data_IF_356353342657
#
_entry.id   IF_356353342657
#
_cell.length_a   1.000
_cell.length_b   1.000
_cell.length_c   1.000
_cell.angle_alpha   90.00
_cell.angle_beta   90.00
_cell.angle_gamma   90.00
#
_symmetry.space_group_name_H-M   'P 1'
#
loop_
_entity.id
_entity.type
_entity.pdbx_description
1 polymer ?
#
# COMPACT_ATOMS: atom_id res chain seq x y z
N UNK A 1 -5.35 -4.11 -20.66
CA UNK A 1 -5.31 -4.13 -19.01
C UNK A 1 -3.92 -5.06 -18.40
N UNK A 2 -3.80 -6.41 -18.89
CA UNK A 2 -2.84 -6.97 -18.21
C UNK A 2 -1.43 -6.36 -18.50
N UNK A 3 -1.07 -5.56 -19.40
CA UNK A 3 0.86 -5.25 -19.18
C UNK A 3 0.54 -3.99 -18.34
N UNK A 4 -0.48 -3.16 -17.98
CA UNK A 4 0.14 -2.20 -16.80
C UNK A 4 -0.12 -3.12 -15.68
N UNK A 5 -0.93 -4.02 -15.52
CA UNK A 5 -0.92 -4.76 -14.03
C UNK A 5 0.18 -5.64 -14.21
N UNK A 6 0.84 -6.16 -15.07
CA UNK A 6 2.64 -6.98 -15.23
C UNK A 6 3.73 -5.95 -14.71
N UNK A 7 3.38 -4.65 -15.28
CA UNK A 7 4.49 -3.51 -14.99
C UNK A 7 4.56 -3.28 -12.84
N UNK A 8 3.33 -3.19 -12.79
CA UNK A 8 3.51 -2.50 -11.26
C UNK A 8 3.70 -4.07 -10.72
N UNK A 9 3.23 -5.12 -11.20
CA UNK A 9 3.65 -6.38 -10.18
C UNK A 9 5.16 -6.26 -10.29
N UNK A 10 5.99 -5.97 -11.55
CA UNK A 10 7.38 -5.76 -11.73
C UNK A 10 8.30 -5.23 -10.55
N UNK A 11 7.57 -3.27 -10.41
CA UNK A 11 8.06 -2.63 -9.81
C UNK A 11 7.85 -2.95 -8.16
N UNK A 12 6.66 -3.92 -7.98
CA UNK A 12 6.34 -4.44 -6.27
C UNK A 12 7.27 -5.63 -6.11
N UNK A 13 7.87 -6.08 -6.96
CA UNK A 13 9.02 -7.39 -7.15
C UNK A 13 10.02 -6.81 -6.92
N UNK A 14 10.43 -5.86 -7.96
CA UNK A 14 11.89 -5.17 -7.65
C UNK A 14 12.09 -4.43 -6.60
N UNK A 15 11.35 -3.48 -5.77
CA UNK A 15 11.35 -3.47 -4.48
C UNK A 15 11.68 -3.75 -3.18
N UNK A 16 10.82 -5.21 -3.59
CA UNK A 16 10.83 -6.69 -2.81
C UNK A 16 12.32 -6.77 -2.60
N UNK A 17 12.65 -7.15 -4.15
CA UNK A 17 14.03 -7.74 -4.06
C UNK A 17 15.66 -6.73 -3.47
N UNK A 18 14.84 -5.53 -3.58
CA UNK A 18 15.88 -3.92 -3.32
C UNK A 18 15.80 -4.44 -1.51
N UNK A 19 14.41 -4.56 -0.87
CA UNK A 19 14.76 -4.41 0.42
C UNK A 19 15.26 -5.88 1.13
N UNK A 20 15.32 -6.76 -0.22
CA UNK A 20 15.54 -8.29 0.83
C UNK A 20 16.88 -8.47 0.53
N UNK A 21 17.77 -7.55 -0.50
CA UNK A 21 19.44 -7.06 -0.71
C UNK A 21 19.75 -6.49 0.16
N UNK A 22 19.01 -5.38 0.64
CA UNK A 22 19.32 -4.52 1.77
C UNK A 22 19.55 -4.75 3.03
N UNK A 23 18.59 -5.68 3.42
CA UNK A 23 18.78 -6.71 4.48
C UNK A 23 20.01 -7.50 4.83
N UNK A 24 20.17 -8.29 3.39
CA UNK A 24 21.39 -9.17 3.52
C UNK A 24 22.30 -8.46 3.32
N UNK A 25 22.75 -7.53 2.85
CA UNK A 25 23.82 -6.51 3.04
C UNK A 25 23.94 -5.90 4.70
N UNK A 26 23.15 -5.63 4.92
CA UNK A 26 22.97 -4.92 6.70
C UNK A 26 23.73 -6.07 7.39
N UNK A 27 23.08 -7.68 7.40
CA UNK A 27 23.89 -8.91 8.10
C UNK A 27 24.74 -8.86 7.96
N UNK A 28 24.71 -9.04 6.61
CA UNK A 28 26.56 -9.50 6.23
C UNK A 28 27.43 -8.28 6.88
N UNK A 29 26.94 -7.02 6.98
CA UNK A 29 28.12 -6.11 7.31
C UNK A 29 28.13 -6.16 8.64
N UNK A 30 27.16 -6.56 9.46
CA UNK A 30 27.05 -6.94 11.27
C UNK A 30 27.83 -8.03 11.47
N UNK A 31 28.05 -9.02 10.75
CA UNK A 31 28.55 -10.20 11.42
C UNK A 31 29.80 -10.57 10.85
N UNK A 32 29.50 -10.45 9.66
CA UNK A 32 30.82 -10.64 8.69
C UNK A 32 32.16 -9.95 8.92
N UNK A 33 31.61 -8.17 9.03
CA UNK A 33 33.28 -7.27 9.24
C UNK A 33 33.00 -6.46 10.55
N UNK A 34 31.34 -6.88 11.59
CA UNK A 34 31.77 -6.31 12.75
C UNK A 34 31.30 -4.64 12.65
N UNK A 35 30.75 -4.23 11.31
CA UNK A 35 30.91 -2.95 11.21
C UNK A 35 28.93 -2.96 10.59
N UNK A 36 28.18 -2.26 11.73
CA UNK A 36 26.95 -1.59 11.17
C UNK A 36 26.85 -0.44 10.35
N UNK A 37 25.94 -0.60 9.09
CA UNK A 37 26.06 0.36 8.29
C UNK A 37 24.57 1.25 8.62
N UNK A 38 24.91 2.38 9.17
CA UNK A 38 23.66 3.30 9.72
C UNK A 38 22.38 3.58 8.19
N UNK A 39 23.10 3.87 7.21
CA UNK A 39 22.34 3.98 6.09
C UNK A 39 21.43 2.86 5.67
N UNK A 40 21.86 1.37 5.64
CA UNK A 40 21.40 0.22 5.31
C UNK A 40 20.02 0.46 6.25
N UNK A 41 19.74 0.47 7.63
CA UNK A 41 18.44 0.32 8.25
C UNK A 41 17.67 1.67 7.78
N UNK A 42 17.79 2.81 7.46
CA UNK A 42 17.24 3.51 7.16
C UNK A 42 16.50 3.58 5.60
N UNK A 43 17.82 3.34 4.61
CA UNK A 43 16.45 2.10 3.44
C UNK A 43 15.91 1.30 3.43
N UNK A 44 16.34 0.14 4.51
CA UNK A 44 15.43 -0.99 4.43
C UNK A 44 14.13 -0.09 5.30
N UNK A 45 13.96 0.13 5.83
CA UNK A 45 12.56 1.17 6.23
C UNK A 45 11.74 2.25 5.25
N UNK A 46 12.78 2.85 4.15
CA UNK A 46 11.99 3.61 3.28
C UNK A 46 11.91 2.48 2.48
N UNK A 47 12.36 1.41 1.71
CA UNK A 47 11.81 0.20 1.17
C UNK A 47 10.62 -0.23 1.35
N UNK A 48 10.59 -0.74 2.77
CA UNK A 48 9.64 -1.65 3.63
C UNK A 48 7.95 -0.89 3.58
N UNK A 49 8.19 0.71 3.50
CA UNK A 49 7.35 1.24 3.66
C UNK A 49 6.77 1.20 2.07
N UNK A 50 7.57 1.35 1.51
CA UNK A 50 7.37 1.56 -0.60
C UNK A 50 6.50 0.28 -0.84
N UNK A 51 7.62 -0.86 0.00
CA UNK A 51 6.89 -2.12 -0.57
C UNK A 51 5.47 -2.43 -0.28
N UNK A 52 5.31 -2.45 1.02
CA UNK A 52 4.11 -2.45 1.36
C UNK A 52 2.95 -1.41 0.99
N UNK A 53 3.05 -0.47 0.77
CA UNK A 53 1.77 0.36 0.76
C UNK A 53 1.65 0.22 -1.55
N UNK A 54 2.43 -0.19 -2.23
CA UNK A 54 2.63 -0.64 -3.23
C UNK A 54 1.77 -1.86 -3.44
N UNK A 55 2.67 -2.80 -2.38
CA UNK A 55 1.47 -4.37 -2.85
C UNK A 55 0.08 -3.99 -2.52
N UNK A 56 -0.51 -3.25 -1.18
CA UNK A 56 -1.61 -2.69 -1.16
C UNK A 56 -2.36 -1.88 -2.54
N UNK A 57 -1.81 -1.39 -2.65
CA UNK A 57 -2.33 -0.50 -3.32
C UNK A 57 -2.66 -0.89 -5.47
N UNK A 58 -1.44 -1.50 -5.66
CA UNK A 58 -1.39 -2.02 -6.77
C UNK A 58 -1.71 -3.71 -6.88
N UNK A 59 -0.75 -4.57 -5.56
CA UNK A 59 -1.07 -5.92 -5.89
C UNK A 59 -2.38 -6.62 -5.66
N UNK A 60 -2.78 -6.05 -4.59
CA UNK A 60 -3.68 -6.84 -3.97
C UNK A 60 -5.24 -6.92 -4.21
N UNK A 61 -5.57 -7.37 -4.73
CA UNK A 61 -7.20 -7.72 -4.91
C UNK A 61 -8.10 -6.96 -4.04
N UNK A 62 -8.73 -6.33 -4.58
CA UNK A 62 -9.82 -5.40 -3.80
C UNK A 62 -10.57 -6.22 -2.32
N UNK A 63 -11.19 -7.48 -3.20
CA UNK A 63 -12.08 -8.55 -2.42
C UNK A 63 -11.42 -9.05 -1.36
N UNK A 64 -10.00 -8.77 -1.27
CA UNK A 64 -9.13 -9.13 0.02
C UNK A 64 -8.65 -8.37 1.26
N UNK A 65 -8.90 -7.17 0.57
CA UNK A 65 -9.16 -6.01 1.63
C UNK A 65 -10.17 -6.45 2.85
N UNK A 66 -11.09 -6.61 2.12
CA UNK A 66 -12.15 -7.25 3.04
C UNK A 66 -12.51 -8.52 3.40
N UNK A 67 -11.53 -9.47 4.29
CA UNK A 67 -11.36 -11.00 4.22
C UNK A 67 -12.26 -10.94 5.05
N UNK A 68 -13.68 -11.05 5.34
CA UNK A 68 -14.62 -12.18 5.70
C UNK A 68 -14.66 -13.70 5.32
N UNK A 69 -13.60 -14.46 4.73
CA UNK A 69 -13.56 -15.17 3.76
C UNK A 69 -14.50 -16.28 4.05
N UNK A 70 -14.51 -16.72 5.99
CA UNK A 70 -15.05 -17.53 6.76
C UNK A 70 -16.34 -17.46 6.88
N UNK A 71 -17.13 -16.50 6.87
CA UNK A 71 -18.55 -15.52 6.55
C UNK A 71 -18.86 -15.45 5.68
N UNK A 72 -18.22 -15.03 4.32
CA UNK A 72 -18.83 -14.92 3.04
C UNK A 72 -18.87 -16.24 1.99
N UNK A 73 -18.02 -16.57 2.86
CA UNK A 73 -18.50 -18.29 1.94
C UNK A 73 -19.36 -18.87 2.33
N UNK A 74 -20.44 -18.89 3.33
CA UNK A 74 -21.60 -19.28 4.09
C UNK A 74 -22.95 -18.94 3.60
N UNK A 75 -22.26 -17.42 2.85
CA UNK A 75 -23.64 -16.48 2.71
C UNK A 75 -24.11 -16.74 1.02
N UNK A 76 -25.28 -16.93 0.11
CA UNK A 76 -25.53 -17.06 -0.85
C UNK A 76 -24.83 -15.89 -1.98
N UNK A 77 -25.20 -15.93 -2.93
CA UNK A 77 -24.19 -14.92 -3.94
C UNK A 77 -24.63 -13.67 -3.97
N UNK A 78 -26.03 -13.05 -3.83
CA UNK A 78 -26.22 -12.13 -3.78
C UNK A 78 -26.26 -11.08 -2.10
N UNK A 79 -26.23 -11.55 -1.03
CA UNK A 79 -25.84 -11.16 0.28
C UNK A 79 -24.23 -11.02 0.52
N UNK A 80 -23.87 -12.14 -0.36
CA UNK A 80 -21.70 -11.78 -0.45
C UNK A 80 -21.50 -10.28 -1.02
N UNK A 81 -22.16 -10.47 -2.49
CA UNK A 81 -21.85 -9.56 -3.32
C UNK A 81 -22.52 -7.84 -2.41
N UNK A 82 -23.30 -7.81 -1.85
CA UNK A 82 -23.58 -6.47 -1.09
C UNK A 82 -22.77 -6.00 0.15
N UNK A 83 -22.14 -7.09 0.83
CA UNK A 83 -21.62 -7.17 1.84
C UNK A 83 -20.42 -6.70 1.20
N UNK A 84 -19.55 -7.35 0.43
CA UNK A 84 -18.22 -7.25 -0.93
C UNK A 84 -18.70 -5.46 -0.82
N UNK A 85 -19.42 -5.42 -1.33
CA UNK A 85 -19.88 -4.10 -2.35
C UNK A 85 -19.44 -2.79 -0.61
N UNK A 86 -20.24 -3.14 0.18
CA UNK A 86 -20.64 -2.26 1.15
C UNK A 86 -19.02 -2.36 2.20
N UNK A 87 -18.04 -3.21 2.02
CA UNK A 87 -17.17 -3.18 2.37
C UNK A 87 -15.98 -2.20 1.93
N UNK A 88 -15.89 -2.42 0.65
CA UNK A 88 -15.72 -1.94 -0.16
C UNK A 88 -15.45 0.10 -0.20
N UNK A 89 -16.96 0.42 -0.24
CA UNK A 89 -17.78 1.87 -0.10
C UNK A 89 -17.39 2.31 0.86
N UNK A 90 -17.37 1.45 2.17
CA UNK A 90 -16.98 2.15 3.48
C UNK A 90 -15.12 2.59 3.47
N UNK A 91 -14.82 1.49 2.92
CA UNK A 91 -13.35 1.63 2.78
C UNK A 91 -12.54 3.00 1.74
N UNK A 92 -13.15 3.11 0.70
CA UNK A 92 -13.15 3.87 -0.11
C UNK A 92 -13.44 5.52 0.96
N UNK A 93 -14.67 5.75 1.45
CA UNK A 93 -15.20 6.44 2.01
C UNK A 93 -14.44 6.99 3.03
N UNK A 94 -14.07 6.28 4.00
CA UNK A 94 -13.09 6.30 4.87
C UNK A 94 -11.40 6.98 4.72
N UNK A 95 -11.27 6.50 3.39
CA UNK A 95 -9.78 6.65 2.89
C UNK A 95 -9.87 8.25 2.18
N UNK A 96 -11.22 8.61 1.93
CA UNK A 96 -12.01 10.05 1.13
C UNK A 96 -11.38 10.99 2.27
N UNK A 97 -12.15 10.09 3.46
CA UNK A 97 -11.98 11.13 4.46
C UNK A 97 -10.68 11.70 5.29
N UNK A 98 -9.70 10.52 5.32
CA UNK A 98 -8.23 10.38 5.28
C UNK A 98 -7.25 11.54 4.58
N UNK A 99 -7.51 11.49 3.49
CA UNK A 99 -6.71 12.16 2.46
C UNK A 99 -6.24 13.40 2.49
N UNK A 100 -7.28 14.59 3.50
CA UNK A 100 -6.91 15.79 3.13
C UNK A 100 -6.08 16.02 4.74
N UNK A 101 -6.14 15.39 5.59
CA UNK A 101 -5.90 15.08 6.89
C UNK A 101 -4.08 14.85 6.39
N UNK A 102 -4.12 13.86 5.92
CA UNK A 102 -2.91 13.35 5.37
C UNK A 102 -2.32 13.63 4.23
N UNK A 103 -2.79 14.42 3.26
CA UNK A 103 -1.94 15.60 2.34
C UNK A 103 -1.27 16.36 3.42
N UNK A 104 -2.08 17.61 3.91
CA UNK A 104 -1.24 18.34 5.38
C UNK A 104 -0.75 17.53 6.25
N UNK A 105 -0.55 16.87 6.45
CA UNK A 105 0.70 15.96 7.26
C UNK A 105 2.07 15.71 6.25
N UNK A 106 1.66 15.17 5.52
CA UNK A 106 3.01 15.13 4.27
C UNK A 106 3.61 16.74 3.93
N UNK A 107 2.47 17.52 3.88
CA UNK A 107 3.53 19.01 3.78
C UNK A 107 4.06 19.39 4.65
N UNK A 108 3.51 19.19 6.02
CA UNK A 108 4.51 19.60 7.53
C UNK A 108 5.64 18.53 7.09
N UNK A 109 5.48 17.13 6.94
CA UNK A 109 6.96 16.47 6.65
C UNK A 109 7.64 16.75 5.50
N UNK A 110 7.15 17.59 4.56
CA UNK A 110 8.34 18.10 3.40
C UNK A 110 9.58 18.93 4.21
N UNK A 111 9.45 19.06 5.55
CA UNK A 111 10.80 20.12 6.23
C UNK A 111 11.91 18.90 6.87
N UNK A 112 11.08 18.01 7.13
CA UNK A 112 12.01 16.79 8.10
C UNK A 112 12.54 16.10 7.34
N UNK A 113 13.56 15.28 7.48
CA UNK A 113 14.23 14.31 6.81
C UNK A 113 14.88 13.44 7.53
N UNK A 114 15.19 11.89 6.95
CA UNK A 114 15.94 10.97 7.69
C UNK A 114 17.54 11.86 8.51
N UNK A 115 17.75 10.80 9.16
CA UNK A 115 19.34 11.30 10.02
C UNK A 115 20.14 10.94 9.07
N UNK A 116 20.28 9.74 7.95
CA UNK A 116 21.24 9.42 7.72
C UNK A 116 21.73 9.64 6.25
N UNK A 117 19.98 9.13 5.63
CA UNK A 117 19.99 9.81 4.48
C UNK A 117 19.95 11.37 3.56
N UNK A 118 19.42 11.94 4.60
CA UNK A 118 18.66 12.94 4.81
C UNK A 118 17.44 13.01 3.34
N UNK A 119 16.90 11.65 3.15
CA UNK A 119 15.65 12.18 3.09
C UNK A 119 14.77 13.03 3.32
N UNK A 120 13.70 13.33 2.21
CA UNK A 120 12.78 14.20 2.75
C UNK A 120 11.58 13.39 3.32
N UNK A 121 10.98 13.53 4.53
CA UNK A 121 9.93 12.27 5.51
C UNK A 121 8.79 11.97 3.89
N UNK A 122 8.45 13.71 3.30
CA UNK A 122 7.45 13.64 2.35
C UNK A 122 7.72 12.48 1.64
N UNK A 123 8.50 11.76 0.58
CA UNK A 123 9.11 11.09 -0.47
C UNK A 123 8.64 9.72 0.44
N UNK A 124 9.12 9.29 1.61
CA UNK A 124 9.27 8.39 2.07
C UNK A 124 8.08 7.66 2.52
N UNK A 125 6.70 8.91 2.69
CA UNK A 125 5.35 8.32 2.88
C UNK A 125 4.48 8.71 1.94
N UNK A 126 4.98 9.25 0.63
CA UNK A 126 4.27 9.86 -0.28
C UNK A 126 3.28 8.05 -0.66
N UNK A 127 3.93 7.24 -0.74
CA UNK A 127 2.70 6.03 -1.04
C UNK A 127 1.80 5.26 -0.03
N UNK A 128 1.90 5.81 0.65
CA UNK A 128 0.84 6.36 1.54
C UNK A 128 -0.19 6.78 1.07
N UNK A 129 -0.62 8.35 0.39
CA UNK A 129 -1.46 8.99 -0.85
C UNK A 129 -1.90 8.28 -1.67
N UNK A 130 -0.89 7.14 -2.54
CA UNK A 130 -1.37 6.61 -3.58
C UNK A 130 -1.99 5.41 -2.62
N UNK A 131 -1.77 4.74 -2.10
CA UNK A 131 -2.81 3.66 -1.51
C UNK A 131 -4.12 4.56 -1.21
N UNK A 132 -4.39 5.61 -0.66
CA UNK A 132 -5.69 6.05 0.11
C UNK A 132 -6.22 6.37 -1.14
N UNK A 133 -5.55 7.00 -2.62
CA UNK A 133 -6.45 7.54 -3.51
C UNK A 133 -6.67 6.47 -4.64
N UNK A 134 -5.91 5.22 -4.35
CA UNK A 134 -6.27 3.89 -5.17
C UNK A 134 -7.83 3.08 -4.48
N UNK A 135 -8.00 3.62 -3.42
CA UNK A 135 -8.82 2.68 -2.33
C UNK A 135 -9.96 3.36 -2.76
N UNK A 136 -10.26 4.75 -2.57
CA UNK A 136 -11.00 5.80 -2.98
C UNK A 136 -12.15 5.59 -4.53
N UNK A 137 -10.66 4.93 -5.72
CA UNK A 137 -10.99 5.28 -6.98
C UNK A 137 -11.68 3.71 -6.68
N UNK A 138 -11.23 2.65 -6.32
CA UNK A 138 -11.60 1.00 -5.75
C UNK A 138 -13.32 1.56 -5.75
N UNK A 139 -13.74 2.52 -4.16
CA UNK A 139 -14.53 1.85 -3.49
C UNK A 139 -16.05 2.63 -4.66
N UNK A 140 -15.34 3.89 -5.88
CA UNK A 140 -16.36 4.59 -6.40
C UNK A 140 -16.29 3.43 -7.59
N UNK A 141 -15.93 2.75 -7.85
CA UNK A 141 -15.71 2.08 -9.12
C UNK A 141 -16.88 1.33 -8.35
N UNK A 142 -16.56 0.05 -7.35
CA UNK A 142 -17.59 -0.55 -6.81
C UNK A 142 -19.05 -0.02 -6.88
N UNK A 143 -19.05 1.21 -6.43
CA UNK A 143 -20.60 1.62 -6.15
C UNK A 143 -21.41 2.02 -7.80
N UNK A 144 -20.82 1.96 -8.73
CA UNK A 144 -20.64 2.63 -10.06
C UNK A 144 -21.61 0.93 -10.36
N UNK A 145 -20.68 0.30 -10.29
CA UNK A 145 -20.62 -1.01 -10.58
C UNK A 145 -22.17 -1.93 -10.35
N UNK A 146 -22.53 -1.54 -8.87
CA UNK A 146 -23.44 -1.92 -7.89
C UNK A 146 -24.54 -1.33 -8.53
N UNK A 147 -24.69 -0.12 -8.71
CA UNK A 147 -25.76 0.38 -9.52
C UNK A 147 -26.14 0.39 -10.80
N UNK A 148 -24.92 -0.30 -11.29
CA UNK A 148 -25.80 -0.74 -12.87
C UNK A 148 -26.44 -2.04 -12.89
N UNK A 149 -25.49 -2.80 -11.57
CA UNK A 149 -26.45 -4.44 -12.10
C UNK A 149 -27.60 -4.58 -10.93
N UNK A 150 -28.21 -3.04 -10.68
CA UNK A 150 -29.81 -3.25 -10.19
C UNK A 150 -29.55 -3.66 -8.86
N UNK A 151 -28.11 -3.32 -7.76
CA UNK A 151 -28.12 -3.49 -6.35
C UNK A 151 -28.90 -2.40 -5.91
#
# INVERSE_FOLDING_TARGET
MQTIKRWLDHIGGALFLALFAVFILQIGARFLFNQPLPWTDELAVVLYIWTIFWACAFMVPAASHVSLDLLLARLPDKPRMWLQTLGQVLLGGLALQALPASWDYLLFMRREATAVLGLPLFWVFLPLLVLLVMLVLRGVWQMVQAMKEGL
#
